data_IF_053734506187
#
_entry.id   IF_053734506187
#
_cell.length_a   1.000
_cell.length_b   1.000
_cell.length_c   1.000
_cell.angle_alpha   90.00
_cell.angle_beta   90.00
_cell.angle_gamma   90.00
#
_symmetry.space_group_name_H-M   'P 1'
#
loop_
_entity.id
_entity.type
_entity.pdbx_description
1 polymer ?
#
# COMPACT_ATOMS: atom_id res chain seq x y z
N UNK A 1 32.34 36.12 -26.64
CA UNK A 1 31.22 35.54 -26.60
C UNK A 1 30.76 34.54 -27.42
N UNK A 2 30.06 33.22 -27.37
CA UNK A 2 30.06 32.35 -27.65
C UNK A 2 30.64 31.95 -29.29
N UNK A 3 30.67 30.46 -29.28
CA UNK A 3 29.87 29.19 -29.24
C UNK A 3 29.06 29.11 -30.31
N UNK A 4 29.03 27.68 -30.89
CA UNK A 4 29.79 26.69 -31.05
C UNK A 4 29.42 25.94 -32.17
N UNK A 5 30.36 24.87 -32.44
CA UNK A 5 29.92 23.78 -33.84
C UNK A 5 29.17 22.91 -34.26
N UNK A 6 29.05 22.30 -35.29
CA UNK A 6 27.93 21.33 -35.99
C UNK A 6 28.69 20.66 -37.08
N UNK A 7 28.60 19.52 -37.67
CA UNK A 7 29.56 18.71 -37.69
C UNK A 7 29.67 17.67 -39.15
N UNK A 8 30.27 17.14 -39.44
CA UNK A 8 30.84 15.68 -40.26
C UNK A 8 30.02 15.19 -41.18
N UNK A 9 30.20 14.84 -42.02
CA UNK A 9 31.07 13.90 -42.56
C UNK A 9 30.93 12.34 -43.16
N UNK A 10 31.15 12.54 -44.45
CA UNK A 10 31.07 11.56 -45.50
C UNK A 10 30.96 9.79 -44.65
N UNK A 11 30.28 8.97 -45.42
CA UNK A 11 30.52 7.81 -45.27
C UNK A 11 31.24 7.37 -47.17
N UNK A 12 32.00 6.30 -46.74
CA UNK A 12 32.49 5.75 -48.11
C UNK A 12 32.78 4.41 -47.66
N UNK A 13 32.20 3.49 -47.84
CA UNK A 13 33.03 2.20 -47.85
C UNK A 13 33.88 1.69 -48.66
N UNK A 14 34.67 0.51 -47.84
CA UNK A 14 35.53 -0.29 -48.65
C UNK A 14 35.91 -1.66 -47.94
N UNK A 15 35.59 -2.33 -48.66
CA UNK A 15 35.39 -3.99 -48.05
C UNK A 15 36.59 -4.70 -48.54
N UNK A 16 37.84 -5.12 -47.34
CA UNK A 16 38.66 -5.50 -47.58
C UNK A 16 38.82 -7.51 -47.02
N UNK A 17 39.16 -8.65 -47.64
CA UNK A 17 39.29 -9.38 -47.80
C UNK A 17 40.20 -9.90 -46.95
N UNK A 18 40.34 -11.02 -45.57
CA UNK A 18 41.24 -11.55 -45.02
C UNK A 18 42.19 -12.41 -45.68
N UNK A 19 43.28 -12.51 -45.36
CA UNK A 19 44.38 -13.55 -45.83
C UNK A 19 45.70 -13.89 -44.98
N UNK A 20 45.67 -15.37 -44.75
CA UNK A 20 46.14 -15.89 -43.55
C UNK A 20 47.85 -16.24 -44.04
N UNK A 21 48.63 -15.93 -43.10
CA UNK A 21 50.21 -16.76 -42.85
C UNK A 21 51.06 -15.70 -41.86
N UNK A 22 50.98 -16.76 -40.92
CA UNK A 22 51.99 -16.49 -39.50
C UNK A 22 53.64 -17.14 -40.19
N UNK A 23 54.68 -16.25 -39.48
CA UNK A 23 55.04 -16.40 -38.27
C UNK A 23 56.11 -15.59 -38.05
N UNK A 24 56.21 -14.87 -36.54
CA UNK A 24 57.79 -14.87 -36.07
C UNK A 24 57.62 -13.46 -35.60
N UNK A 25 58.15 -13.84 -33.82
CA UNK A 25 58.72 -12.75 -33.01
C UNK A 25 57.94 -11.33 -32.45
N UNK A 26 57.43 -11.69 -31.11
CA UNK A 26 57.46 -10.53 -30.18
C UNK A 26 57.27 -9.27 -30.30
N UNK A 27 56.55 -8.58 -30.16
CA UNK A 27 56.55 -7.19 -29.11
C UNK A 27 55.28 -7.21 -28.52
N UNK A 28 55.29 -6.68 -27.06
CA UNK A 28 54.70 -6.54 -25.70
C UNK A 28 53.64 -5.95 -26.14
N UNK A 29 52.33 -5.98 -25.68
CA UNK A 29 51.15 -5.36 -26.22
C UNK A 29 50.33 -5.93 -24.58
N UNK A 30 50.30 -5.45 -23.55
CA UNK A 30 48.94 -5.57 -22.67
C UNK A 30 47.86 -5.16 -22.92
N UNK A 31 47.05 -6.28 -23.47
CA UNK A 31 46.04 -6.11 -23.59
C UNK A 31 45.54 -6.44 -22.01
N UNK A 32 44.76 -5.53 -21.39
CA UNK A 32 43.81 -5.48 -20.92
C UNK A 32 42.42 -5.32 -21.02
N UNK A 33 42.00 -7.06 -20.49
CA UNK A 33 40.64 -7.54 -20.87
C UNK A 33 39.91 -6.64 -19.74
N UNK A 34 38.88 -5.80 -20.09
CA UNK A 34 38.09 -4.93 -19.86
C UNK A 34 36.72 -6.05 -19.28
N UNK A 35 36.75 -7.23 -18.19
CA UNK A 35 35.67 -7.26 -17.85
C UNK A 35 34.52 -6.69 -17.41
N UNK A 36 33.81 -6.41 -18.25
CA UNK A 36 32.32 -5.69 -18.05
C UNK A 36 31.32 -6.26 -17.33
N UNK A 37 31.64 -6.36 -16.04
CA UNK A 37 30.71 -7.32 -14.89
C UNK A 37 29.11 -6.57 -14.80
N UNK A 38 28.38 -7.45 -15.71
CA UNK A 38 27.21 -7.33 -15.21
C UNK A 38 26.33 -7.59 -13.92
N UNK A 39 26.28 -6.66 -13.50
CA UNK A 39 25.52 -5.99 -12.39
C UNK A 39 23.88 -6.41 -12.24
N UNK A 40 23.88 -7.87 -12.05
CA UNK A 40 22.49 -8.34 -11.95
C UNK A 40 22.21 -7.66 -10.67
N UNK A 41 20.98 -6.77 -10.66
CA UNK A 41 20.34 -6.12 -9.77
C UNK A 41 19.14 -6.73 -9.19
N UNK A 42 19.23 -7.61 -8.10
CA UNK A 42 18.12 -8.37 -7.59
C UNK A 42 17.06 -7.49 -8.02
N UNK A 43 16.34 -8.30 -8.28
CA UNK A 43 14.52 -7.72 -7.98
C UNK A 43 13.90 -7.99 -6.93
N UNK A 44 14.08 -7.04 -5.64
CA UNK A 44 13.29 -7.18 -4.82
C UNK A 44 12.06 -7.53 -4.50
N UNK A 45 11.38 -8.47 -4.57
CA UNK A 45 10.35 -9.17 -4.86
C UNK A 45 9.35 -8.65 -3.25
N UNK A 46 8.85 -7.45 -3.63
CA UNK A 46 7.66 -6.91 -2.61
C UNK A 46 6.81 -8.04 -2.52
N UNK A 47 7.31 -8.44 -1.30
CA UNK A 47 6.17 -9.60 -0.42
C UNK A 47 4.94 -8.16 -0.80
N UNK A 48 4.35 -8.62 -1.20
CA UNK A 48 2.58 -7.69 -0.84
C UNK A 48 2.06 -7.91 0.38
N UNK A 49 2.45 -6.69 1.10
CA UNK A 49 1.83 -7.09 2.73
C UNK A 49 -0.05 -7.48 2.74
N UNK A 50 -0.15 -8.55 2.79
CA UNK A 50 -1.25 -8.65 3.19
C UNK A 50 -2.05 -8.41 4.69
N UNK A 51 -1.79 -8.17 5.45
CA UNK A 51 -2.19 -7.80 6.23
C UNK A 51 -1.19 -6.43 7.29
N UNK A 52 -1.66 -5.14 7.28
CA UNK A 52 -1.82 -4.25 8.08
C UNK A 52 -2.55 -3.84 9.79
N UNK A 53 -2.59 -3.58 10.46
CA UNK A 53 -2.84 -3.09 12.13
C UNK A 53 -2.05 -1.72 12.58
N UNK A 54 -2.92 -1.03 13.06
CA UNK A 54 -2.75 0.42 13.73
C UNK A 54 -3.64 0.32 15.29
N UNK A 55 -3.01 1.02 15.70
CA UNK A 55 -3.69 2.14 16.55
C UNK A 55 -3.78 3.57 16.79
N UNK A 56 -4.60 3.99 17.13
CA UNK A 56 -4.86 5.72 16.94
C UNK A 56 -3.86 6.17 18.15
N UNK A 57 -3.57 7.12 18.10
CA UNK A 57 -2.74 7.54 19.83
C UNK A 57 -3.51 8.02 20.92
N UNK A 58 -4.92 8.33 20.52
CA UNK A 58 -5.90 8.41 21.47
C UNK A 58 -6.06 6.72 21.89
N UNK A 59 -5.98 5.89 21.11
CA UNK A 59 -5.83 4.16 22.16
C UNK A 59 -7.47 4.01 21.86
N UNK A 60 -7.91 4.95 21.62
CA UNK A 60 -9.62 4.31 20.91
C UNK A 60 -10.11 3.54 19.83
N UNK A 61 -9.29 3.95 18.89
CA UNK A 61 -9.15 3.36 17.99
C UNK A 61 -8.27 2.02 17.11
N UNK A 62 -8.74 1.15 17.07
CA UNK A 62 -7.96 0.28 16.74
C UNK A 62 -8.32 -0.29 15.15
N UNK A 63 -7.32 -0.91 13.90
CA UNK A 63 -7.91 -0.93 12.58
C UNK A 63 -6.84 -2.44 12.00
N UNK A 64 -7.43 -2.89 11.30
CA UNK A 64 -7.30 -4.44 10.44
C UNK A 64 -7.27 -3.84 9.46
N UNK A 65 -6.31 -4.00 8.10
CA UNK A 65 -6.43 -4.09 6.74
C UNK A 65 -5.77 -5.07 6.80
N UNK A 66 -6.74 -6.26 5.75
CA UNK A 66 -6.50 -7.21 5.41
C UNK A 66 -6.70 -7.67 3.45
N UNK A 67 -5.69 -7.95 3.00
CA UNK A 67 -6.58 -8.88 1.55
C UNK A 67 -6.21 -10.25 1.24
N UNK A 68 -7.15 -11.31 1.47
CA UNK A 68 -7.28 -12.52 1.36
C UNK A 68 -7.27 -12.41 -0.01
N UNK A 69 -6.28 -13.56 -0.44
CA UNK A 69 -6.54 -14.43 -1.91
C UNK A 69 -7.25 -14.12 -2.66
N UNK A 70 -7.44 -13.27 -3.58
CA UNK A 70 -8.64 -12.92 -4.51
C UNK A 70 -9.57 -12.40 -4.28
N UNK A 71 -9.05 -11.65 -2.72
CA UNK A 71 -10.39 -11.29 -2.44
C UNK A 71 -9.96 -9.41 -2.25
N UNK A 72 -11.24 -8.60 -2.21
CA UNK A 72 -11.21 -6.67 -1.97
C UNK A 72 -9.98 -6.65 -1.06
N UNK A 73 -9.19 -5.50 -1.10
CA UNK A 73 -8.80 -5.31 0.46
C UNK A 73 -9.70 -4.36 0.87
N UNK A 74 -9.72 -4.57 2.35
CA UNK A 74 -10.76 -4.12 3.22
C UNK A 74 -10.15 -3.68 4.69
N UNK A 75 -10.51 -2.69 5.23
CA UNK A 75 -10.31 -2.12 6.27
C UNK A 75 -11.24 -2.44 7.54
N UNK A 76 -11.47 -3.07 8.47
CA UNK A 76 -11.91 -3.42 9.38
C UNK A 76 -11.62 -2.28 10.98
N UNK A 77 -12.20 -1.33 11.61
CA UNK A 77 -11.84 -0.09 12.45
C UNK A 77 -12.62 -0.57 13.46
N UNK A 78 -12.40 -0.85 15.03
CA UNK A 78 -13.15 -1.25 16.11
C UNK A 78 -12.69 0.21 16.84
N UNK A 79 -13.76 0.93 17.49
CA UNK A 79 -13.67 1.60 18.92
C UNK A 79 -14.05 1.24 19.65
N UNK A 80 -13.19 1.53 21.09
CA UNK A 80 -13.72 0.93 22.36
C UNK A 80 -14.31 2.11 22.99
N UNK A 81 -14.37 2.95 23.07
CA UNK A 81 -15.48 3.89 23.49
C UNK A 81 -16.25 4.77 22.54
N UNK A 82 -17.26 4.96 22.71
CA UNK A 82 -18.35 5.71 21.68
C UNK A 82 -19.36 6.35 22.85
N UNK A 83 -19.18 8.01 22.17
CA UNK A 83 -20.40 8.78 22.79
C UNK A 83 -21.49 9.31 21.54
N UNK A 84 -21.61 8.36 20.69
CA UNK A 84 -22.89 8.36 19.58
C UNK A 84 -23.95 6.92 19.53
N UNK A 85 -24.90 6.92 18.82
CA UNK A 85 -25.86 5.81 19.20
C UNK A 85 -26.32 5.85 17.36
N UNK A 86 -26.17 4.89 17.14
CA UNK A 86 -26.48 4.02 15.84
C UNK A 86 -27.76 3.98 15.78
N UNK A 87 -28.48 4.16 14.88
CA UNK A 87 -30.05 4.16 14.56
C UNK A 87 -30.14 2.52 14.59
N UNK A 88 -31.37 2.33 14.73
CA UNK A 88 -31.53 0.54 14.33
C UNK A 88 -31.77 0.98 12.69
N UNK A 89 -31.10 -0.30 12.39
CA UNK A 89 -31.07 -0.99 11.08
C UNK A 89 -30.03 -0.06 10.22
N UNK A 90 -29.67 0.90 10.62
CA UNK A 90 -28.16 1.42 9.86
C UNK A 90 -26.82 0.12 10.10
N UNK A 91 -26.85 -0.14 11.20
CA UNK A 91 -25.57 -1.88 11.67
C UNK A 91 -25.98 -2.80 11.20
N UNK A 92 -25.04 -3.36 10.35
CA UNK A 92 -25.31 -4.94 9.50
C UNK A 92 -24.04 -5.81 9.41
N UNK A 93 -24.17 -7.14 9.13
CA UNK A 93 -23.51 -7.46 9.05
C UNK A 93 -22.88 -8.07 7.20
N UNK A 94 -21.41 -8.15 6.70
CA UNK A 94 -21.34 -8.51 5.78
C UNK A 94 -22.07 -9.00 4.75
N UNK A 95 -23.05 -9.75 4.83
CA UNK A 95 -23.99 -10.33 4.04
C UNK A 95 -25.35 -9.11 3.67
N UNK A 96 -25.23 -7.80 4.85
CA UNK A 96 -26.31 -6.89 4.79
C UNK A 96 -27.50 -7.27 5.53
N UNK A 97 -27.54 -8.06 6.71
CA UNK A 97 -27.99 -8.74 7.85
C UNK A 97 -28.75 -8.00 8.87
N UNK A 98 -29.33 -8.22 9.50
CA UNK A 98 -29.50 -7.30 10.61
C UNK A 98 -28.22 -7.97 11.62
N UNK A 99 -28.21 -7.32 12.45
CA UNK A 99 -27.21 -7.59 13.51
C UNK A 99 -28.41 -8.84 14.54
N UNK A 100 -27.57 -9.23 15.26
CA UNK A 100 -28.12 -10.57 15.77
C UNK A 100 -28.36 -9.68 17.17
N UNK A 101 -29.22 -10.45 17.97
CA UNK A 101 -29.65 -9.76 19.31
C UNK A 101 -29.38 -9.67 20.19
N UNK A 102 -28.23 -10.52 20.21
CA UNK A 102 -26.64 -10.84 21.55
C UNK A 102 -25.66 -10.01 21.02
N UNK A 103 -25.41 -9.38 19.97
CA UNK A 103 -24.35 -8.32 19.20
C UNK A 103 -24.30 -6.93 19.62
N UNK A 104 -23.37 -6.37 19.98
CA UNK A 104 -23.38 -4.89 19.64
C UNK A 104 -23.61 -3.93 18.73
N UNK A 105 -23.67 -3.08 18.70
CA UNK A 105 -23.65 -1.72 17.15
C UNK A 105 -23.02 -0.49 17.32
N UNK A 106 -22.14 -0.54 16.41
CA UNK A 106 -21.62 1.26 16.31
C UNK A 106 -20.57 1.24 16.67
N UNK A 107 -19.92 0.18 17.31
CA UNK A 107 -18.00 0.18 17.34
C UNK A 107 -17.14 -0.20 16.27
N UNK A 108 -18.21 -1.01 15.55
CA UNK A 108 -17.15 -1.38 14.37
C UNK A 108 -17.70 -0.86 12.90
N UNK A 109 -16.52 -0.26 12.33
CA UNK A 109 -16.83 0.44 11.09
C UNK A 109 -16.21 -1.02 9.62
N UNK A 110 -16.42 -0.45 8.42
CA UNK A 110 -16.38 -1.57 7.65
C UNK A 110 -16.02 -0.63 6.77
N UNK A 111 -15.23 -0.34 5.77
CA UNK A 111 -14.58 -0.13 4.46
C UNK A 111 -14.26 -1.72 3.26
N UNK A 112 -14.63 -2.15 1.96
CA UNK A 112 -14.04 -2.73 1.40
C UNK A 112 -13.70 -2.21 0.24
N UNK A 113 -12.84 -2.70 -0.65
CA UNK A 113 -12.26 -1.36 -1.44
C UNK A 113 -13.86 -1.93 -2.41
N UNK A 114 -13.99 -1.28 -3.22
CA UNK A 114 -15.07 -0.99 -4.48
C UNK A 114 -16.60 -0.79 -3.74
N UNK A 115 -16.78 -0.51 -2.80
CA UNK A 115 -18.18 -0.53 -1.74
C UNK A 115 -18.03 0.48 -0.58
N UNK A 116 -19.29 1.08 -0.44
CA UNK A 116 -19.44 2.03 0.61
C UNK A 116 -19.73 1.55 1.71
N UNK A 117 -18.42 2.75 2.60
CA UNK A 117 -18.46 2.27 4.31
C UNK A 117 -20.07 2.26 4.70
N UNK A 118 -19.54 1.42 5.61
CA UNK A 118 -20.84 0.73 6.54
C UNK A 118 -20.10 0.57 8.05
N UNK A 119 -21.30 0.86 9.07
CA UNK A 119 -21.28 0.13 10.42
C UNK A 119 -21.68 -1.39 10.20
N UNK A 120 -20.89 -1.89 11.05
CA UNK A 120 -20.25 -3.52 11.18
C UNK A 120 -21.26 -3.52 12.50
N UNK A 121 -21.83 -4.80 12.45
CA UNK A 121 -22.21 -5.40 14.21
C UNK A 121 -20.71 -5.75 14.34
N UNK A 122 -21.00 -5.56 15.97
CA UNK A 122 -19.73 -6.06 17.13
C UNK A 122 -20.31 -6.97 17.35
N UNK A 123 -18.43 -7.89 16.97
CA UNK A 123 -18.78 -9.37 17.29
C UNK A 123 -18.05 -9.73 18.37
N UNK A 124 -16.47 -9.63 18.09
CA UNK A 124 -15.56 -9.37 19.29
C UNK A 124 -14.56 -8.14 18.92
N UNK A 125 -13.73 -8.59 20.00
CA UNK A 125 -12.82 -7.37 20.41
C UNK A 125 -11.55 -7.69 19.75
N UNK A 126 -10.87 -6.74 18.30
CA UNK A 126 -10.37 -6.45 17.56
C UNK A 126 -9.28 -6.51 18.31
N UNK A 127 -8.40 -8.09 17.80
CA UNK A 127 -6.56 -7.60 18.51
C UNK A 127 -6.64 -7.80 19.99
N UNK A 128 -7.66 -8.49 20.48
CA UNK A 128 -7.47 -9.29 21.70
C UNK A 128 -6.06 -10.24 21.93
N UNK A 129 -5.48 -10.06 23.01
CA UNK A 129 -4.03 -10.95 23.14
C UNK A 129 -2.94 -11.11 22.19
N UNK A 130 -3.03 -9.61 21.44
CA UNK A 130 -1.81 -9.77 20.47
C UNK A 130 -0.68 -8.70 21.02
N UNK A 131 0.39 -9.29 20.84
CA UNK A 131 1.48 -7.50 20.99
C UNK A 131 0.65 -5.87 20.92
N UNK A 132 0.81 -5.12 21.41
CA UNK A 132 0.94 -3.92 20.98
C UNK A 132 0.96 -3.45 19.38
N UNK A 133 -0.25 -3.17 18.98
CA UNK A 133 0.14 -2.09 17.73
C UNK A 133 0.87 -1.62 17.42
N UNK A 134 1.26 -1.13 16.41
CA UNK A 134 1.87 0.58 15.71
C UNK A 134 1.27 1.22 16.09
N UNK A 135 1.59 3.00 16.63
CA UNK A 135 0.47 3.65 16.58
C UNK A 135 0.89 4.45 15.09
N UNK A 136 -0.37 5.00 14.73
CA UNK A 136 -0.64 5.68 13.45
C UNK A 136 -0.77 6.99 14.32
N UNK A 137 0.45 7.96 14.12
CA UNK A 137 0.81 9.28 14.53
C UNK A 137 -0.30 9.99 13.86
N UNK A 138 -1.08 11.50 14.91
CA UNK A 138 -1.82 12.36 14.13
C UNK A 138 -0.77 13.04 13.21
N UNK A 139 -1.70 13.14 11.91
CA UNK A 139 -0.75 13.85 11.01
C UNK A 139 -0.47 12.60 9.60
N UNK A 140 -0.18 11.60 10.36
CA UNK A 140 0.37 10.40 9.47
C UNK A 140 -0.78 9.90 8.45
N UNK A 141 -0.55 8.77 7.70
CA UNK A 141 -1.79 8.21 7.32
C UNK A 141 -0.84 6.70 6.59
N UNK A 142 -1.82 5.81 6.55
CA UNK A 142 -1.45 4.44 6.36
C UNK A 142 -2.17 4.07 4.87
N UNK A 143 -1.03 3.54 4.05
CA UNK A 143 -1.66 3.12 2.64
C UNK A 143 -1.87 1.76 2.51
N UNK A 144 -2.79 1.05 2.47
CA UNK A 144 -2.99 0.04 1.69
C UNK A 144 -3.74 -0.77 0.62
N UNK A 145 -2.83 -1.26 -0.37
CA UNK A 145 -3.95 -0.97 -1.88
C UNK A 145 -4.37 0.20 -2.55
N UNK A 146 -5.80 0.39 -2.58
CA UNK A 146 -6.14 1.49 -2.31
C UNK A 146 -7.23 2.26 -1.78
N UNK A 147 -7.17 1.68 -0.19
CA UNK A 147 -7.26 1.98 0.76
C UNK A 147 -6.45 3.12 1.43
N UNK A 148 -6.10 4.51 1.52
CA UNK A 148 -5.83 5.24 2.72
C UNK A 148 -6.93 5.60 3.52
N UNK A 149 -6.04 5.32 5.02
CA UNK A 149 -6.18 5.30 6.26
C UNK A 149 -5.63 6.88 7.10
N UNK A 150 -6.11 8.40 7.43
CA UNK A 150 -5.19 9.40 7.15
C UNK A 150 -6.01 9.73 9.07
N UNK A 151 -5.07 9.64 9.82
CA UNK A 151 -5.09 9.98 10.99
C UNK A 151 -4.76 11.32 11.85
N UNK A 152 -6.10 12.19 11.92
CA UNK A 152 -6.13 13.07 12.62
C UNK A 152 -6.53 13.35 14.44
N UNK A 153 -5.92 14.29 14.84
CA UNK A 153 -6.82 14.26 16.30
C UNK A 153 -7.99 14.96 16.36
N UNK A 154 -8.73 15.12 15.40
CA UNK A 154 -10.43 15.03 15.15
C UNK A 154 -11.20 13.75 14.72
N UNK A 155 -10.46 12.68 13.53
CA UNK A 155 -11.32 11.71 13.95
C UNK A 155 -9.93 10.59 13.13
N UNK A 156 -10.33 9.37 12.85
CA UNK A 156 -9.92 8.74 11.45
C UNK A 156 -10.61 8.26 10.65
N UNK A 157 -9.91 8.74 9.11
CA UNK A 157 -10.84 8.80 8.18
C UNK A 157 -10.11 7.80 7.15
N UNK A 158 -11.12 6.86 6.60
CA UNK A 158 -10.20 5.82 5.43
C UNK A 158 -11.32 6.10 4.47
N UNK A 159 -10.43 5.63 3.12
CA UNK A 159 -10.50 6.15 2.22
C UNK A 159 -10.44 5.25 1.32
N UNK A 160 -11.41 4.56 0.43
CA UNK A 160 -10.73 3.93 -1.10
C UNK A 160 -10.67 4.72 -2.32
N UNK A 161 -9.46 4.80 -2.50
CA UNK A 161 -9.25 6.19 -3.44
C UNK A 161 -9.68 5.74 -5.21
N UNK A 162 -10.16 4.30 -5.28
CA UNK A 162 -10.54 3.98 -6.31
C UNK A 162 -12.04 4.29 -6.83
N UNK A 163 -12.49 4.13 -5.48
CA UNK A 163 -14.16 4.40 -5.72
C UNK A 163 -14.63 5.59 -5.21
N UNK A 164 -13.75 6.61 -4.39
CA UNK A 164 -14.65 7.44 -3.53
C UNK A 164 -15.61 7.46 -2.51
N UNK A 165 -15.29 5.88 -1.92
CA UNK A 165 -16.16 5.23 -0.82
C UNK A 165 -15.14 5.10 0.50
N UNK A 166 -15.74 5.91 1.45
CA UNK A 166 -15.46 6.16 3.02
C UNK A 166 -15.97 5.63 4.28
N UNK A 167 -15.53 6.02 5.28
CA UNK A 167 -15.39 6.32 6.25
C UNK A 167 -14.87 7.57 7.56
N UNK A 168 -15.40 7.67 8.64
CA UNK A 168 -15.05 8.83 9.38
C UNK A 168 -15.14 8.28 10.73
N UNK A 169 -14.71 8.28 11.88
CA UNK A 169 -14.77 7.87 12.82
C UNK A 169 -14.27 8.98 14.01
N UNK A 170 -14.58 8.68 15.11
CA UNK A 170 -14.26 9.37 16.14
C UNK A 170 -15.00 8.90 17.52
N UNK A 171 -14.22 9.16 19.03
CA UNK A 171 -15.36 8.72 20.08
C UNK A 171 -16.88 9.20 19.62
N UNK A 172 -16.87 10.53 19.14
CA UNK A 172 -18.25 11.49 18.93
C UNK A 172 -19.21 11.33 18.12
N UNK A 173 -18.69 11.16 17.02
CA UNK A 173 -19.38 10.57 15.84
C UNK A 173 -18.42 9.54 14.60
N UNK A 174 -19.86 9.19 13.60
CA UNK A 174 -19.26 8.29 12.31
C UNK A 174 -20.33 9.17 11.20
N UNK A 175 -19.36 8.90 10.05
CA UNK A 175 -20.20 9.12 9.23
C UNK A 175 -19.19 7.95 8.21
N UNK A 176 -20.61 7.59 7.20
CA UNK A 176 -19.61 6.53 5.62
C UNK A 176 -20.34 7.29 4.85
N UNK A 177 -19.88 6.90 3.36
CA UNK A 177 -20.47 7.22 1.85
C UNK A 177 -19.46 6.56 1.58
#
# INVERSE_FOLDING_TARGET
MAATTKPLGRRLSARIRIDMTTPTRLAIAAATVALAAISAIPATAHAEERRANFTTPSGNIRCVLDRDSGASPYVVCQLEDVDYVVPPGVAHDAAGKPCPSNTGSGNDVMLVQGEPGYVRCSFASIGTGVPEWPTLEYGDTMVFGAITCDSESSALTCTDTSSGHFFRVSRLAYEVG
#
